data_IF_604477759649
#
_entry.id   IF_604477759649
#
_cell.length_a   1.000
_cell.length_b   1.000
_cell.length_c   1.000
_cell.angle_alpha   90.00
_cell.angle_beta   90.00
_cell.angle_gamma   90.00
#
_symmetry.space_group_name_H-M   'P 1'
#
loop_
_entity.id
_entity.type
_entity.pdbx_description
1 polymer ?
#
# COMPACT_ATOMS: atom_id res chain seq x y z
N UNK A 1 -14.65 -6.28 -5.29
CA UNK A 1 -14.57 -6.72 -6.25
C UNK A 1 -13.77 -5.26 -6.87
N UNK A 2 -12.36 -5.29 -7.11
CA UNK A 2 -11.78 -4.11 -7.66
C UNK A 2 -11.75 -4.47 -9.46
N UNK A 3 -12.38 -3.29 -9.98
CA UNK A 3 -12.51 -3.20 -11.80
C UNK A 3 -11.33 -1.99 -11.89
N UNK A 4 -9.93 -2.63 -12.82
CA UNK A 4 -9.75 -1.58 -12.82
C UNK A 4 -9.69 -1.62 -14.82
N UNK A 5 -9.60 -0.52 -15.54
CA UNK A 5 -9.83 -0.63 -17.06
C UNK A 5 -8.07 -0.62 -17.72
N UNK A 6 -7.06 -0.42 -16.51
CA UNK A 6 -5.71 -0.35 -17.15
C UNK A 6 -4.83 -1.14 -16.41
N UNK A 7 -5.71 -2.72 -16.07
CA UNK A 7 -4.52 -3.39 -15.86
C UNK A 7 -4.87 -3.70 -14.44
N UNK A 8 -4.15 -5.18 -14.02
CA UNK A 8 -4.22 -5.54 -12.76
C UNK A 8 -4.08 -4.60 -11.31
N UNK A 9 -4.16 -4.58 -10.27
CA UNK A 9 -4.45 -4.16 -9.40
C UNK A 9 -4.97 -5.00 -7.87
N UNK A 10 -3.90 -4.83 -6.87
CA UNK A 10 -4.14 -5.04 -5.43
C UNK A 10 -4.52 -4.37 -4.55
N UNK A 11 -5.80 -3.64 -3.74
CA UNK A 11 -6.20 -2.74 -2.57
C UNK A 11 -6.40 -3.56 -1.16
N UNK A 12 -5.46 -3.37 -0.34
CA UNK A 12 -5.88 -3.53 0.95
C UNK A 12 -6.31 -2.41 2.05
N UNK A 13 -7.22 -2.64 2.94
CA UNK A 13 -7.81 -1.67 4.25
C UNK A 13 -8.06 -2.38 5.20
N UNK A 14 -7.07 -1.33 5.89
CA UNK A 14 -7.09 -1.66 7.81
C UNK A 14 -7.98 -1.10 8.45
N UNK A 15 -8.73 -1.73 9.51
CA UNK A 15 -9.07 -0.98 10.68
C UNK A 15 -8.18 -0.72 11.66
N UNK A 16 -7.34 0.12 12.34
CA UNK A 16 -6.26 0.39 13.28
C UNK A 16 -6.28 -0.62 14.27
N UNK A 17 -7.02 -0.35 14.62
CA UNK A 17 -7.94 -0.43 16.23
C UNK A 17 -8.67 -2.13 16.15
N UNK A 18 -8.63 -3.09 14.99
CA UNK A 18 -9.43 -3.94 15.12
C UNK A 18 -8.27 -5.15 14.98
N UNK A 19 -6.84 -4.96 15.05
CA UNK A 19 -5.59 -5.64 14.57
C UNK A 19 -5.33 -6.32 16.25
N UNK A 20 -4.59 -7.39 16.21
CA UNK A 20 -3.66 -7.65 17.26
C UNK A 20 -2.00 -7.37 17.07
N UNK A 21 -1.66 -7.05 18.05
CA UNK A 21 -0.80 -5.95 18.05
C UNK A 21 0.58 -7.08 17.14
N UNK A 22 0.89 -8.05 16.36
CA UNK A 22 1.98 -9.02 16.17
C UNK A 22 2.02 -9.64 14.89
N UNK A 23 1.49 -9.31 14.25
CA UNK A 23 1.05 -9.78 12.51
C UNK A 23 2.46 -9.33 11.61
N UNK A 24 2.79 -8.20 11.75
CA UNK A 24 4.63 -7.64 11.47
C UNK A 24 5.53 -8.14 11.71
N UNK A 25 6.00 -8.66 12.78
CA UNK A 25 7.27 -9.02 13.93
C UNK A 25 7.64 -10.21 13.14
N UNK A 26 6.98 -11.01 12.36
CA UNK A 26 7.74 -12.51 11.44
C UNK A 26 8.24 -11.85 9.77
N UNK A 27 7.87 -10.91 9.53
CA UNK A 27 7.87 -10.55 8.03
C UNK A 27 9.11 -9.26 8.02
N UNK A 28 8.75 -8.41 8.77
CA UNK A 28 9.55 -6.65 9.02
C UNK A 28 11.09 -6.88 8.85
N UNK A 29 11.18 -6.35 7.87
CA UNK A 29 13.19 -6.48 7.74
C UNK A 29 13.34 -5.34 8.52
N UNK A 30 14.63 -5.47 8.48
CA UNK A 30 15.41 -4.40 9.41
C UNK A 30 15.09 -3.09 9.37
N UNK A 31 15.11 -3.11 7.69
CA UNK A 31 14.43 -1.63 7.29
C UNK A 31 12.94 -1.12 7.38
N UNK A 32 12.53 -1.68 7.42
CA UNK A 32 10.88 -1.62 8.07
C UNK A 32 11.22 -1.31 9.29
N UNK A 33 11.31 -2.24 10.02
CA UNK A 33 11.74 -2.30 11.62
C UNK A 33 12.05 -0.53 12.02
N UNK A 34 13.31 -0.41 11.25
CA UNK A 34 13.66 1.26 11.27
C UNK A 34 12.74 2.46 10.93
N UNK A 35 11.90 2.10 9.90
CA UNK A 35 10.83 2.97 9.41
C UNK A 35 9.54 3.20 10.67
N UNK A 36 9.43 1.68 10.94
CA UNK A 36 8.26 1.99 12.13
C UNK A 36 8.93 2.74 13.45
N UNK A 37 10.25 2.63 13.20
CA UNK A 37 10.01 3.02 14.93
C UNK A 37 10.87 4.79 14.87
N UNK A 38 10.86 5.02 13.80
CA UNK A 38 10.95 6.45 13.48
C UNK A 38 9.47 7.18 12.99
N UNK A 39 8.41 6.47 12.85
CA UNK A 39 7.16 7.04 12.73
C UNK A 39 6.94 7.53 14.01
N UNK A 40 6.19 8.66 14.07
CA UNK A 40 5.17 9.39 15.75
C UNK A 40 4.47 8.06 16.23
N UNK A 41 3.53 7.59 15.66
CA UNK A 41 2.32 6.55 15.88
C UNK A 41 3.13 5.32 15.24
N UNK A 42 3.20 3.97 16.20
CA UNK A 42 4.07 2.79 15.90
C UNK A 42 2.82 1.88 15.01
N UNK A 43 1.73 1.97 15.64
CA UNK A 43 0.74 1.28 15.57
C UNK A 43 0.07 1.50 14.14
N UNK A 44 0.26 3.26 13.87
CA UNK A 44 -0.08 3.00 12.95
C UNK A 44 0.62 3.01 11.59
N UNK A 45 1.89 3.27 11.29
CA UNK A 45 3.06 2.98 10.86
C UNK A 45 3.16 0.95 10.86
N UNK A 46 2.97 0.46 11.67
CA UNK A 46 2.85 -1.06 11.29
C UNK A 46 1.31 -1.56 10.57
N UNK A 47 0.29 -1.11 10.59
CA UNK A 47 -0.67 -1.24 9.95
C UNK A 47 -1.01 -0.79 8.38
N UNK A 48 0.09 0.48 8.21
CA UNK A 48 0.12 0.48 6.86
C UNK A 48 1.10 0.03 6.57
N UNK A 49 2.32 -0.53 6.86
CA UNK A 49 3.11 -1.05 5.83
C UNK A 49 2.15 -2.76 6.13
N UNK A 50 1.87 -3.10 6.87
CA UNK A 50 0.85 -4.41 6.43
C UNK A 50 0.08 -4.26 5.16
N UNK A 51 -0.86 -2.94 5.15
CA UNK A 51 -1.84 -2.81 4.01
C UNK A 51 -0.95 -2.97 2.73
N UNK A 52 0.28 -1.94 2.60
CA UNK A 52 1.28 -1.93 1.79
C UNK A 52 1.80 -3.55 0.88
N UNK A 53 1.93 -4.47 2.00
CA UNK A 53 2.47 -5.86 1.83
C UNK A 53 0.93 -6.38 1.18
N UNK A 54 -0.22 -6.36 1.63
CA UNK A 54 -1.05 -7.64 1.33
C UNK A 54 -1.82 -6.97 0.42
N UNK A 55 -1.68 -5.77 -0.28
CA UNK A 55 -1.91 -5.01 -1.53
C UNK A 55 -1.21 -5.39 -2.64
N UNK A 56 0.17 -5.54 -2.48
CA UNK A 56 1.39 -6.08 -3.48
C UNK A 56 0.60 -7.72 -3.54
N UNK A 57 0.61 -8.48 -2.09
CA UNK A 57 0.48 -9.92 -2.68
C UNK A 57 -0.30 -10.10 -3.55
N UNK A 58 -1.74 -9.13 -3.23
CA UNK A 58 -3.11 -9.81 -3.87
C UNK A 58 -2.92 -9.66 -5.60
N UNK A 59 -1.93 -8.03 -6.04
CA UNK A 59 -1.75 -7.94 -7.27
C UNK A 59 -0.72 -8.89 -7.73
N UNK A 60 0.13 -10.17 -7.17
CA UNK A 60 0.95 -10.77 -7.29
C UNK A 60 -0.17 -11.92 -7.46
N UNK A 61 -1.21 -12.08 -6.73
CA UNK A 61 -2.08 -13.12 -6.64
C UNK A 61 -1.25 -14.08 -5.49
N UNK A 62 -0.70 -13.88 -4.71
CA UNK A 62 -0.13 -14.44 -3.70
C UNK A 62 -0.93 -14.54 -2.21
N UNK A 63 -1.00 -15.59 -1.41
CA UNK A 63 -1.52 -15.31 -0.10
C UNK A 63 -0.43 -14.53 0.79
N UNK A 64 -0.67 -15.14 2.09
CA UNK A 64 0.51 -14.78 3.58
C UNK A 64 1.57 -15.38 2.83
N UNK A 65 1.55 -16.87 2.36
CA UNK A 65 2.91 -17.47 2.15
C UNK A 65 3.73 -16.64 1.63
N UNK A 66 3.49 -15.71 0.77
CA UNK A 66 4.50 -14.82 -0.26
C UNK A 66 4.99 -13.56 0.28
N UNK A 67 4.87 -13.51 1.47
CA UNK A 67 5.59 -12.39 2.48
C UNK A 67 6.69 -12.01 2.61
N UNK A 68 7.74 -13.45 2.20
CA UNK A 68 9.23 -13.49 2.35
C UNK A 68 10.17 -13.54 1.01
N UNK A 69 8.98 -12.61 0.12
CA UNK A 69 9.02 -12.66 -1.33
C UNK A 69 9.10 -10.93 -1.54
N UNK A 70 8.68 -10.43 -0.45
CA UNK A 70 8.35 -8.65 -0.14
C UNK A 70 9.27 -8.27 0.68
N UNK A 71 9.85 -7.28 0.12
CA UNK A 71 11.27 -6.19 0.50
C UNK A 71 10.73 -4.77 0.52
N UNK A 72 10.34 -4.25 1.60
CA UNK A 72 10.18 -2.61 1.88
C UNK A 72 11.08 -2.14 1.98
N UNK A 73 11.39 -0.81 1.81
CA UNK A 73 12.44 -0.27 1.43
C UNK A 73 11.29 1.17 1.79
N UNK A 74 10.86 1.73 3.29
CA UNK A 74 10.33 2.72 2.69
C UNK A 74 10.49 4.22 3.07
N UNK A 75 12.06 4.66 3.75
CA UNK A 75 12.57 5.42 3.46
C UNK A 75 13.19 5.66 1.97
N UNK A 76 13.32 4.75 1.41
CA UNK A 76 13.88 5.46 0.02
C UNK A 76 12.97 5.52 -1.41
N UNK A 77 11.21 4.85 -0.65
CA UNK A 77 10.27 5.51 -1.68
C UNK A 77 10.21 3.87 -2.16
N UNK A 78 10.87 2.75 -2.15
CA UNK A 78 10.88 1.73 -3.12
C UNK A 78 10.69 0.14 -2.56
N UNK A 79 10.58 -0.48 -3.34
CA UNK A 79 10.34 -2.08 -2.87
C UNK A 79 10.84 -3.14 -3.41
N UNK A 80 11.02 -4.49 -3.56
CA UNK A 80 11.45 -5.36 -4.18
C UNK A 80 10.31 -6.71 -3.70
N UNK A 81 9.63 -7.23 -5.24
CA UNK A 81 8.89 -8.05 -4.80
C UNK A 81 9.65 -9.23 -5.79
N UNK A 82 9.86 -10.46 -5.45
CA UNK A 82 10.61 -11.43 -6.26
C UNK A 82 9.64 -11.95 -7.73
N UNK A 83 8.45 -12.06 -7.41
CA UNK A 83 7.29 -12.66 -8.31
C UNK A 83 6.79 -11.65 -9.26
N UNK A 84 7.07 -9.93 -9.39
CA UNK A 84 6.39 -9.06 -9.83
C UNK A 84 7.73 -7.75 -9.95
N UNK A 85 8.24 -7.57 -11.25
CA UNK A 85 8.79 -6.65 -11.43
C UNK A 85 8.74 -5.35 -11.68
N UNK A 86 7.49 -5.05 -11.88
CA UNK A 86 7.41 -3.75 -12.17
C UNK A 86 6.08 -3.28 -11.11
N UNK A 87 5.88 -2.79 -9.95
CA UNK A 87 4.79 -2.93 -9.02
C UNK A 87 5.06 -1.38 -8.81
N UNK A 88 3.82 -0.23 -8.92
CA UNK A 88 3.68 0.71 -7.80
C UNK A 88 2.79 0.68 -6.79
N UNK A 89 2.95 1.17 -5.30
CA UNK A 89 1.92 1.44 -4.32
C UNK A 89 1.71 2.98 -3.95
N UNK A 90 0.54 3.31 -3.86
CA UNK A 90 0.06 4.07 -3.34
C UNK A 90 -0.59 4.01 -2.01
N UNK A 91 -0.20 4.87 -0.63
CA UNK A 91 -0.61 4.25 0.71
C UNK A 91 -0.70 5.61 1.06
N UNK A 92 -2.18 5.48 2.06
CA UNK A 92 -1.43 6.54 3.33
C UNK A 92 -2.71 5.54 4.72
N UNK A 93 -2.52 6.58 5.90
CA UNK A 93 -2.74 5.88 7.15
C UNK A 93 -3.28 7.38 8.07
N UNK A 94 -4.47 7.31 8.55
CA UNK A 94 -5.03 7.98 9.45
C UNK A 94 -5.29 7.13 10.59
N UNK A 95 -6.20 7.94 11.37
CA UNK A 95 -6.54 7.77 12.75
C UNK A 95 -7.32 6.10 13.12
N UNK A 96 -8.00 5.96 11.53
CA UNK A 96 -9.19 4.53 12.07
C UNK A 96 -8.89 3.87 10.65
N UNK A 97 -8.25 4.28 9.77
CA UNK A 97 -7.76 3.73 8.92
C UNK A 97 -6.06 3.46 7.87
N UNK A 98 -6.30 2.33 7.76
CA UNK A 98 -5.18 2.46 6.18
C UNK A 98 -5.59 1.83 5.22
N UNK A 99 -4.90 2.33 3.89
CA UNK A 99 -5.31 2.23 3.07
C UNK A 99 -3.93 1.79 2.17
N UNK A 100 -3.75 0.67 1.42
CA UNK A 100 -2.74 0.75 0.37
C UNK A 100 -3.33 -0.26 -1.50
N UNK A 101 -2.73 0.48 -2.12
CA UNK A 101 -3.30 -0.09 -3.69
C UNK A 101 -1.88 -0.32 -4.67
N UNK A 102 -2.05 -0.93 -4.79
CA UNK A 102 -0.20 -2.15 -5.54
C UNK A 102 -1.22 -2.11 -7.29
N UNK A 103 -0.49 -1.79 -7.78
CA UNK A 103 -0.89 -1.81 -9.58
C UNK A 103 0.60 -1.52 -10.27
N UNK A 104 0.60 -2.25 -11.78
CA UNK A 104 1.36 -2.29 -12.86
C UNK A 104 1.40 -0.84 -13.26
N UNK A 105 2.81 -0.29 -14.17
CA UNK A 105 2.58 0.88 -14.02
C UNK A 105 2.20 0.57 -15.45
N UNK A 106 1.32 2.47 -15.53
CA UNK A 106 -0.13 2.19 -15.99
C UNK A 106 -1.34 3.16 -15.54
N UNK A 107 -1.47 2.35 -14.61
CA UNK A 107 -2.51 3.28 -13.98
C UNK A 107 -1.85 4.41 -12.09
N UNK A 108 -2.17 5.46 -12.98
CA UNK A 108 -1.49 6.61 -12.57
C UNK A 108 -2.47 7.43 -11.28
N UNK A 109 -3.80 7.09 -11.16
CA UNK A 109 -4.60 7.48 -10.16
C UNK A 109 -5.45 6.58 -10.16
N UNK A 110 -6.12 7.04 -8.41
CA UNK A 110 -7.08 6.27 -8.03
C UNK A 110 -8.24 7.30 -7.85
N UNK A 111 -9.68 7.02 -8.31
CA UNK A 111 -10.84 7.52 -8.57
C UNK A 111 -11.61 7.55 -7.37
N UNK A 112 -11.69 8.22 -6.27
CA UNK A 112 -12.30 8.22 -5.20
C UNK A 112 -13.90 8.48 -5.44
N UNK A 113 -14.60 7.61 -4.46
CA UNK A 113 -16.37 7.11 -4.64
C UNK A 113 -16.21 7.39 -3.24
N UNK A 114 -18.03 8.48 -3.04
CA UNK A 114 -18.48 8.42 -1.74
C UNK A 114 -19.86 8.02 -1.84
N UNK A 115 -20.63 7.02 -1.39
CA UNK A 115 -22.04 6.56 -1.40
C UNK A 115 -22.23 7.71 -0.22
N UNK A 116 -23.89 8.05 -1.24
CA UNK A 116 -24.58 8.85 0.08
C UNK A 116 -26.08 8.11 -0.41
N UNK A 117 -27.00 8.29 0.35
CA UNK A 117 -28.38 7.39 0.49
C UNK A 117 -29.05 8.18 -0.37
N UNK A 118 -28.83 9.66 -0.86
CA UNK A 118 -29.79 10.23 -1.35
C UNK A 118 -29.64 10.34 -3.47
N UNK A 119 -27.85 10.79 -3.37
CA UNK A 119 -27.53 10.38 -4.60
C UNK A 119 -26.92 9.35 -5.21
N UNK A 120 -26.94 8.14 -4.13
CA UNK A 120 -25.94 6.61 -4.76
C UNK A 120 -24.22 7.06 -4.51
N UNK A 121 -23.44 6.58 -5.01
CA UNK A 121 -21.76 6.92 -5.68
C UNK A 121 -22.02 8.13 -6.80
N UNK A 122 -21.10 8.37 -5.48
CA UNK A 122 -20.58 10.29 -6.63
C UNK A 122 -18.68 10.18 -6.45
N UNK A 123 -18.77 10.77 -7.34
CA UNK A 123 -17.22 10.87 -7.33
C UNK A 123 -16.56 12.04 -6.76
N UNK A 124 -15.78 11.59 -5.36
CA UNK A 124 -15.31 13.13 -4.68
C UNK A 124 -14.24 13.15 -4.58
N UNK A 125 -13.07 12.90 -5.17
CA UNK A 125 -11.68 13.15 -5.00
C UNK A 125 -10.82 12.15 -6.46
N UNK A 126 -9.45 12.46 -5.98
CA UNK A 126 -8.49 11.59 -7.14
C UNK A 126 -7.25 11.88 -6.57
N UNK A 127 -6.73 10.91 -6.35
CA UNK A 127 -5.49 10.57 -5.32
C UNK A 127 -4.77 9.62 -7.06
N UNK A 128 -3.23 11.18 -6.95
CA UNK A 128 -2.46 10.45 -8.29
C UNK A 128 -0.57 11.20 -7.91
N UNK A 129 0.09 10.30 -8.54
CA UNK A 129 1.39 10.76 -7.86
C UNK A 129 1.57 12.28 -7.83
N UNK A 130 0.96 12.67 -8.91
CA UNK A 130 1.18 14.40 -9.48
C UNK A 130 -0.15 15.24 -8.30
N UNK A 131 -0.90 14.73 -7.23
CA UNK A 131 -1.93 14.74 -6.57
C UNK A 131 -1.75 13.80 -5.54
N UNK A 132 -0.97 13.95 -4.42
CA UNK A 132 -1.12 13.46 -3.60
C UNK A 132 -2.42 13.49 -2.30
N UNK A 133 -2.93 13.14 -1.33
CA UNK A 133 -3.66 13.57 -0.50
C UNK A 133 -2.63 14.26 0.52
N UNK A 134 -3.15 15.75 0.99
CA UNK A 134 -2.82 16.23 2.18
C UNK A 134 -2.33 15.49 2.99
N UNK A 135 -1.68 14.38 3.54
CA UNK A 135 -1.41 13.44 4.45
C UNK A 135 0.30 13.04 4.74
N UNK A 136 0.56 13.46 5.42
CA UNK A 136 2.13 13.44 5.67
C UNK A 136 2.68 12.07 6.38
N UNK A 137 1.34 10.74 6.13
CA UNK A 137 1.58 9.69 6.07
C UNK A 137 1.61 8.88 4.48
N UNK A 138 1.13 9.92 3.68
CA UNK A 138 1.27 9.07 2.05
C UNK A 138 2.70 8.92 1.72
N UNK A 139 2.43 7.50 1.70
CA UNK A 139 3.79 6.59 1.08
C UNK A 139 3.17 5.90 -0.41
N UNK A 140 4.30 6.82 -1.19
CA UNK A 140 4.42 6.14 -2.55
C UNK A 140 5.98 4.69 -2.37
N UNK A 141 5.30 3.65 -2.90
CA UNK A 141 6.72 2.87 -3.26
C UNK A 141 6.72 2.81 -4.82
N UNK A 142 8.17 1.84 -4.90
CA UNK A 142 8.12 1.93 -6.69
C UNK A 142 9.12 0.54 -6.24
N UNK A 143 9.19 -0.36 -7.39
CA UNK A 143 10.16 -1.02 -7.84
C UNK A 143 11.51 -0.91 -7.93
N UNK A 144 12.12 -1.62 -7.18
CA UNK A 144 13.54 -1.23 -7.44
C UNK A 144 13.83 -2.05 -9.29
N UNK A 145 14.64 -0.58 -9.95
CA UNK A 145 14.77 -1.03 -11.21
C UNK A 145 16.20 -2.38 -11.14
N UNK A 146 15.38 -3.19 -11.64
CA UNK A 146 16.45 -3.98 -11.91
C UNK A 146 17.81 -4.01 -12.58
N UNK A 147 18.97 -3.57 -12.35
CA UNK A 147 19.91 -3.43 -13.10
C UNK A 147 20.12 -4.70 -14.14
N UNK A 148 19.99 -4.56 -15.57
CA UNK A 148 20.21 -5.44 -15.83
C UNK A 148 21.78 -5.80 -15.98
N UNK A 149 22.41 -6.69 -15.51
CA UNK A 149 23.98 -6.65 -15.66
C UNK A 149 24.37 -7.54 -17.17
#
# INVERSE_FOLDING_TARGET
>A
MLLSLEGKVGLDIEVMRARSHNLLHQYSSTTENAWIAAQNDRLEAETQLWSIRQCVLKLAGLGNSGQGLLNLHPFSGQLRCNTLPNVHVMSDAGEYLSWACAHQPGLDRLICWQYDESQGLQKCDEISSRNPPPSTHFLKLTSLASVTR
#
